data_IF_607684801505
#
_entry.id   IF_607684801505
#
_cell.length_a   1.000
_cell.length_b   1.000
_cell.length_c   1.000
_cell.angle_alpha   90.00
_cell.angle_beta   90.00
_cell.angle_gamma   90.00
#
_symmetry.space_group_name_H-M   'P 1'
#
loop_
_entity.id
_entity.type
_entity.pdbx_description
1 polymer ?
#
# COMPACT_ATOMS: atom_id res chain seq x y z
N UNK A 1 -4.69 3.26 5.71
CA UNK A 1 -4.53 3.28 4.82
C UNK A 1 -3.36 2.76 4.40
N UNK A 2 -3.14 3.04 3.75
CA UNK A 2 -2.05 2.85 3.41
C UNK A 2 -1.76 1.98 3.19
N UNK A 3 -2.29 1.05 3.92
CA UNK A 3 -2.50 0.22 3.95
C UNK A 3 -1.30 -0.71 3.02
N UNK A 4 -1.41 -0.73 1.68
CA UNK A 4 -1.05 -1.51 0.74
C UNK A 4 0.51 -1.45 1.10
N UNK A 5 0.89 -0.55 0.73
CA UNK A 5 2.18 0.10 0.82
C UNK A 5 2.72 -0.16 1.83
N UNK A 6 2.36 -0.03 3.24
CA UNK A 6 2.72 -0.04 4.65
C UNK A 6 2.67 -1.33 5.07
N UNK A 7 1.55 -2.13 4.13
CA UNK A 7 1.67 -3.78 4.71
C UNK A 7 3.09 -3.95 4.15
N UNK A 8 2.93 -3.79 2.57
CA UNK A 8 4.33 -4.64 1.86
C UNK A 8 5.64 -4.13 2.98
N UNK A 9 5.62 -3.65 3.72
CA UNK A 9 6.68 -3.11 4.58
C UNK A 9 6.71 -3.47 6.04
N UNK A 10 5.37 -3.35 6.50
CA UNK A 10 5.67 -4.13 8.32
C UNK A 10 4.92 -5.27 8.15
N UNK A 11 4.87 -5.83 7.26
CA UNK A 11 3.65 -7.10 7.91
C UNK A 11 4.63 -8.07 8.23
N UNK A 12 5.97 -8.39 8.01
CA UNK A 12 6.96 -9.30 8.62
C UNK A 12 6.78 -8.91 10.33
N UNK A 13 6.58 -9.62 10.87
CA UNK A 13 6.56 -9.38 12.91
C UNK A 13 8.27 -9.15 12.73
N UNK A 14 8.68 -10.05 11.72
CA UNK A 14 10.40 -9.85 12.69
C UNK A 14 11.15 -8.65 11.73
N UNK A 15 10.11 -7.75 11.16
CA UNK A 15 10.61 -6.28 10.17
C UNK A 15 9.59 -5.81 10.15
N UNK A 16 8.95 -5.55 11.12
CA UNK A 16 7.91 -4.65 11.05
C UNK A 16 8.39 -3.26 11.30
N UNK A 17 9.44 -2.88 11.44
CA UNK A 17 10.00 -1.94 11.65
C UNK A 17 10.37 -1.20 10.07
N UNK A 18 9.62 -0.36 9.93
CA UNK A 18 9.70 0.53 8.59
C UNK A 18 10.88 0.83 7.86
N UNK A 19 11.62 0.82 9.01
CA UNK A 19 13.40 1.36 8.68
C UNK A 19 14.33 0.16 8.28
N UNK A 20 13.96 -0.68 8.38
CA UNK A 20 14.36 -2.34 7.94
C UNK A 20 14.07 -2.87 7.09
N UNK A 21 12.74 -2.49 6.40
CA UNK A 21 12.30 -2.92 5.27
C UNK A 21 12.89 -2.73 3.97
N UNK A 22 12.94 -3.43 3.12
CA UNK A 22 13.68 -3.45 1.89
C UNK A 22 13.17 -2.07 0.97
N UNK A 23 12.09 -2.05 1.20
CA UNK A 23 11.25 -0.77 0.51
C UNK A 23 11.62 0.90 1.07
N UNK A 24 12.04 0.45 2.42
CA UNK A 24 11.74 2.13 3.21
C UNK A 24 12.92 2.73 2.39
N UNK A 25 13.31 2.56 2.01
CA UNK A 25 14.83 3.61 1.60
C UNK A 25 14.18 4.37 0.23
N UNK A 26 13.24 3.12 -0.52
CA UNK A 26 12.91 4.04 -1.75
C UNK A 26 11.90 5.00 -1.18
N UNK A 27 10.72 4.37 -0.52
CA UNK A 27 9.55 5.35 -0.12
C UNK A 27 10.49 6.60 0.41
N UNK A 28 11.15 6.84 1.17
CA UNK A 28 11.59 7.68 1.56
C UNK A 28 12.40 8.57 0.81
N UNK A 29 12.75 8.40 -0.21
CA UNK A 29 13.71 9.03 -0.76
C UNK A 29 12.56 9.37 -2.20
N UNK A 30 11.43 8.83 -2.61
CA UNK A 30 10.61 9.13 -3.59
C UNK A 30 9.83 10.22 -3.57
N UNK A 31 9.78 11.41 -4.59
CA UNK A 31 8.69 12.43 -4.89
C UNK A 31 7.79 12.04 -4.55
N UNK A 32 6.94 11.05 -5.47
CA UNK A 32 5.60 10.51 -5.54
C UNK A 32 5.39 9.23 -5.05
N UNK A 33 4.50 9.43 -4.00
CA UNK A 33 3.95 7.75 -3.73
C UNK A 33 2.48 7.40 -4.33
N UNK A 34 2.04 6.56 -4.26
CA UNK A 34 0.85 6.08 -4.65
C UNK A 34 0.33 5.04 -3.54
N UNK A 35 -1.00 5.29 -2.74
CA UNK A 35 -1.75 4.45 -1.44
C UNK A 35 -2.88 4.04 -2.31
N UNK A 36 -2.62 2.27 -2.62
CA UNK A 36 -3.71 1.80 -2.90
C UNK A 36 -4.18 0.82 -2.45
N UNK A 37 -5.97 1.29 -2.21
CA UNK A 37 -6.97 0.69 -1.00
C UNK A 37 -7.22 -0.51 -1.91
N UNK A 38 -6.92 -1.45 -1.34
CA UNK A 38 -7.24 -3.01 -2.06
C UNK A 38 -8.35 -3.26 -1.75
N UNK A 39 -9.46 -3.80 -2.96
CA UNK A 39 -10.58 -4.48 -2.36
C UNK A 39 -10.60 -5.97 -2.41
N UNK A 40 -11.78 -6.72 -2.41
CA UNK A 40 -11.95 -7.94 -1.47
C UNK A 40 -11.05 -8.91 -2.63
N UNK A 41 -11.20 -8.80 -4.01
CA UNK A 41 -10.92 -9.63 -4.98
C UNK A 41 -9.26 -9.36 -4.98
N UNK A 42 -8.47 -8.78 -4.21
CA UNK A 42 -7.28 -8.12 -4.43
C UNK A 42 -6.33 -8.63 -3.22
N UNK A 43 -7.12 -9.84 -2.57
CA UNK A 43 -6.32 -10.46 -1.67
C UNK A 43 -5.07 -11.31 -1.85
N UNK A 44 -5.13 -11.99 -3.41
CA UNK A 44 -3.49 -12.17 -3.72
C UNK A 44 -2.67 -11.58 -3.75
N UNK A 45 -2.70 -9.87 -4.24
CA UNK A 45 -2.30 -8.85 -4.56
C UNK A 45 -1.33 -8.70 -2.95
N UNK A 46 -2.03 -8.23 -1.71
CA UNK A 46 -1.94 -8.20 -0.13
C UNK A 46 -1.18 -9.41 -0.17
N UNK A 47 -1.53 -10.48 -0.24
CA UNK A 47 -0.23 -11.69 0.14
C UNK A 47 1.24 -11.20 -0.52
N UNK A 48 0.51 -10.89 -1.91
CA UNK A 48 2.12 -10.92 -2.75
C UNK A 48 3.13 -9.61 -1.99
N UNK A 49 2.02 -8.68 -2.23
CA UNK A 49 3.13 -7.61 -1.63
C UNK A 49 3.56 -8.12 0.31
N UNK A 50 3.12 -8.17 0.73
CA UNK A 50 3.74 -9.11 2.24
C UNK A 50 4.36 -9.95 2.24
N UNK A 51 5.17 -10.41 1.25
CA UNK A 51 6.23 -11.42 1.13
C UNK A 51 7.24 -10.97 0.62
N UNK A 52 8.44 -11.86 1.28
CA UNK A 52 10.08 -11.32 0.62
C UNK A 52 10.35 -11.91 -0.48
N UNK A 53 11.04 -10.84 -1.08
CA UNK A 53 11.74 -11.99 -2.22
C UNK A 53 11.19 -12.09 -3.44
N UNK A 54 9.82 -11.87 -3.55
CA UNK A 54 9.17 -11.90 -4.85
C UNK A 54 9.53 -10.71 -5.74
N UNK A 55 8.97 -10.95 -6.79
CA UNK A 55 8.93 -9.94 -7.81
C UNK A 55 7.37 -9.15 -7.79
N UNK A 56 7.22 -8.83 -6.95
CA UNK A 56 5.79 -8.39 -6.68
C UNK A 56 4.62 -7.75 -8.06
N UNK A 57 5.35 -6.58 -8.18
CA UNK A 57 4.84 -5.90 -9.73
C UNK A 57 4.62 -6.77 -11.00
N UNK A 58 5.78 -8.03 -10.89
CA UNK A 58 5.97 -9.00 -12.20
C UNK A 58 4.34 -10.03 -12.21
N UNK A 59 4.10 -9.58 -11.22
CA UNK A 59 2.82 -11.16 -11.07
C UNK A 59 1.41 -9.96 -10.98
N UNK A 60 1.20 -8.70 -10.73
CA UNK A 60 0.58 -7.80 -10.34
C UNK A 60 0.36 -6.66 -11.12
N UNK A 61 -0.73 -7.13 -11.65
CA UNK A 61 -1.51 -5.76 -12.63
C UNK A 61 -1.21 -4.42 -12.16
N UNK A 62 -0.63 -3.77 -13.05
CA UNK A 62 -0.73 -2.00 -12.18
C UNK A 62 -0.10 -1.44 -13.68
N UNK A 63 -0.10 -0.40 -13.44
CA UNK A 63 0.25 0.80 -14.57
C UNK A 63 0.37 2.13 -13.53
N UNK A 64 1.71 3.20 -14.49
CA UNK A 64 1.98 4.28 -13.81
C UNK A 64 0.80 5.18 -13.52
N UNK A 65 0.48 5.90 -11.91
CA UNK A 65 -0.28 6.99 -12.15
C UNK A 65 -0.42 8.31 -13.07
N UNK A 66 -1.28 8.98 -13.18
CA UNK A 66 -0.87 10.41 -13.44
C UNK A 66 0.87 11.09 -13.03
N UNK A 67 0.77 10.43 -12.08
CA UNK A 67 2.39 11.38 -11.40
C UNK A 67 3.49 10.39 -11.18
N UNK A 68 3.13 9.17 -11.35
CA UNK A 68 4.00 8.47 -11.81
C UNK A 68 3.86 6.84 -10.94
N UNK A 69 3.73 7.17 -10.16
CA UNK A 69 3.80 6.35 -9.21
C UNK A 69 2.82 5.10 -9.53
N UNK A 70 3.21 3.40 -9.35
CA UNK A 70 2.16 2.87 -9.23
C UNK A 70 1.04 2.55 -9.05
N UNK A 71 -0.25 2.40 -9.76
CA UNK A 71 -1.41 2.07 -9.11
C UNK A 71 -1.77 0.53 -10.00
N UNK A 72 -2.31 0.16 -8.73
CA UNK A 72 -3.02 -1.65 -8.87
C UNK A 72 -4.26 -1.41 -9.82
N UNK A 73 -4.24 -2.35 -10.80
CA UNK A 73 -5.52 -2.29 -11.33
C UNK A 73 -6.76 -2.89 -10.45
N UNK A 74 -7.51 -2.28 -10.68
CA UNK A 74 -8.81 -2.76 -9.70
C UNK A 74 -8.84 -2.51 -8.33
N UNK A 75 -8.31 -1.27 -7.87
CA UNK A 75 -8.01 -1.25 -6.57
C UNK A 75 -9.23 -0.51 -6.40
N UNK A 76 -9.82 -0.27 -4.73
CA UNK A 76 -11.21 0.12 -4.38
C UNK A 76 -10.88 2.09 -4.31
N UNK A 77 -9.35 2.18 -4.61
CA UNK A 77 -9.31 3.51 -3.98
C UNK A 77 -7.54 4.06 -4.51
N UNK A 78 -7.47 4.76 -4.73
CA UNK A 78 -6.07 5.43 -4.87
C UNK A 78 -5.48 6.98 -4.95
N UNK A 79 -4.82 6.98 -3.82
CA UNK A 79 -4.24 8.47 -3.84
C UNK A 79 -2.83 8.27 -4.08
N UNK A 80 -2.64 9.50 -4.89
CA UNK A 80 -1.44 9.64 -5.81
C UNK A 80 -0.82 10.93 -5.00
N UNK A 81 0.23 10.77 -4.52
CA UNK A 81 0.42 11.76 -3.60
C UNK A 81 2.03 12.19 -3.75
N UNK A 82 2.15 13.29 -3.71
CA UNK A 82 3.64 13.90 -3.17
C UNK A 82 4.21 13.66 -1.66
N UNK A 83 5.47 13.36 -2.00
CA UNK A 83 5.97 13.51 -0.60
C UNK A 83 5.81 14.87 -0.01
N UNK A 84 5.58 14.95 1.47
CA UNK A 84 5.83 16.68 1.57
C UNK A 84 7.01 16.67 2.77
N UNK A 85 7.09 15.86 3.78
CA UNK A 85 7.52 15.29 5.26
C UNK A 85 8.21 14.18 5.51
N UNK A 86 8.89 13.77 5.58
CA UNK A 86 9.31 12.17 6.56
C UNK A 86 9.90 12.46 7.75
N UNK A 87 9.05 11.97 9.08
CA UNK A 87 9.62 12.11 10.50
C UNK A 87 9.68 10.99 10.75
N UNK A 88 10.98 10.98 12.13
CA UNK A 88 11.00 10.06 12.69
C UNK A 88 10.58 9.49 13.46
N UNK A 89 10.17 8.26 13.51
CA UNK A 89 8.63 8.09 14.10
C UNK A 89 9.43 6.62 15.12
N UNK A 90 10.70 6.70 16.10
CA UNK A 90 11.32 5.47 16.77
C UNK A 90 11.78 3.98 15.52
N UNK A 91 11.47 3.24 15.47
CA UNK A 91 11.88 2.02 14.46
C UNK A 91 10.81 2.53 13.32
N UNK A 92 10.31 3.34 13.10
CA UNK A 92 9.29 3.74 11.89
C UNK A 92 9.26 5.52 11.22
N UNK A 93 9.72 5.36 10.23
CA UNK A 93 9.30 6.78 9.73
C UNK A 93 7.82 6.93 8.88
N UNK A 94 7.68 8.34 9.59
CA UNK A 94 6.44 8.85 9.29
C UNK A 94 6.46 9.36 7.97
N UNK A 95 5.82 9.14 6.41
CA UNK A 95 6.07 9.67 5.96
C UNK A 95 4.68 10.68 5.33
N UNK A 96 4.48 11.96 5.30
CA UNK A 96 3.71 12.73 4.67
C UNK A 96 3.69 13.01 3.90
N UNK A 97 2.52 12.19 3.26
CA UNK A 97 2.27 13.09 1.08
C UNK A 97 1.03 14.16 1.22
N UNK A 98 0.97 15.23 0.17
CA UNK A 98 0.06 15.83 -0.22
C UNK A 98 -0.85 14.86 -0.89
N UNK A 99 -1.73 14.75 -0.87
CA UNK A 99 -3.02 14.16 -2.06
C UNK A 99 -2.50 15.16 -3.20
N UNK A 100 -2.64 14.42 -4.23
CA UNK A 100 -2.50 15.18 -5.35
C UNK A 100 -3.80 14.84 -6.20
N UNK A 101 -4.07 13.65 -6.36
CA UNK A 101 -5.23 12.71 -7.21
C UNK A 101 -5.63 11.62 -6.04
N UNK A 102 -7.29 11.70 -6.08
CA UNK A 102 -7.70 10.48 -5.52
C UNK A 102 -8.65 10.04 -6.54
N UNK A 103 -9.00 9.13 -6.42
CA UNK A 103 -10.09 8.11 -7.42
C UNK A 103 -10.58 7.10 -6.31
N UNK A 104 -11.81 6.84 -6.36
CA UNK A 104 -12.51 5.33 -6.19
C UNK A 104 -13.65 5.00 -7.12
N UNK A 105 -13.77 3.42 -6.43
CA UNK A 105 -14.72 2.77 -7.31
C UNK A 105 -16.20 2.63 -5.93
N UNK A 106 -17.15 2.77 -5.93
CA UNK A 106 -17.83 2.73 -5.35
C UNK A 106 -18.66 1.46 -5.15
N UNK A 107 -18.66 0.78 -6.31
CA UNK A 107 -19.19 -0.19 -6.57
C UNK A 107 -18.65 -1.74 -5.99
N UNK A 108 -17.20 -1.54 -5.09
CA UNK A 108 -16.01 -2.48 -4.94
C UNK A 108 -16.32 -2.19 -3.44
N UNK A 109 -15.78 -3.64 -2.50
CA UNK A 109 -16.20 -3.75 -0.82
C UNK A 109 -14.66 -3.64 -0.68
N UNK A 110 -14.04 -3.13 0.43
CA UNK A 110 -12.89 -3.39 1.21
C UNK A 110 -12.17 -4.63 1.25
N UNK A 111 -11.16 -4.69 1.45
CA UNK A 111 -10.56 -6.08 1.59
C UNK A 111 -10.20 -5.55 3.50
N UNK A 112 -10.82 -6.52 3.67
CA UNK A 112 -10.22 -6.07 5.09
C UNK A 112 -9.60 -7.39 5.99
N UNK A 113 -8.50 -6.78 6.91
CA UNK A 113 -7.85 -7.80 7.76
C UNK A 113 -7.73 -7.74 9.27
N UNK A 114 -8.68 -8.34 9.72
CA UNK A 114 -9.08 -8.43 11.03
C UNK A 114 -8.23 -9.51 11.90
N UNK A 115 -7.69 -9.74 13.21
CA UNK A 115 -7.47 -10.96 14.03
C UNK A 115 -6.99 -12.03 13.14
N UNK A 116 -5.81 -11.36 12.20
CA UNK A 116 -5.15 -12.42 11.64
C UNK A 116 -5.58 -12.86 10.34
N UNK A 117 -6.85 -12.76 9.69
CA UNK A 117 -7.61 -13.28 8.81
C UNK A 117 -7.94 -11.71 7.96
N UNK A 118 -7.62 -12.39 6.90
CA UNK A 118 -8.74 -11.64 5.73
C UNK A 118 -10.61 -12.00 5.66
N UNK A 119 -11.25 -10.76 5.95
CA UNK A 119 -12.61 -10.85 6.09
C UNK A 119 -13.32 -10.36 5.17
N UNK A 120 -14.67 -10.21 5.33
CA UNK A 120 -15.63 -9.41 4.30
C UNK A 120 -16.61 -8.53 5.02
N UNK A 121 -17.00 -7.77 4.52
CA UNK A 121 -18.15 -6.69 4.81
C UNK A 121 -19.43 -7.86 4.83
N UNK A 122 -20.03 -7.75 6.29
CA UNK A 122 -21.33 -8.38 5.98
C UNK A 122 -21.99 -7.06 6.36
N UNK A 123 -23.55 -7.33 5.80
CA UNK A 123 -24.39 -6.09 5.63
C UNK A 123 -25.74 -6.56 6.14
N UNK A 124 -26.17 -6.41 7.11
CA UNK A 124 -27.76 -7.31 7.50
C UNK A 124 -28.66 -6.31 6.87
#
# INVERSE_FOLDING_TARGET
>A
MEKANDRASNDDPGDRAAKRTASAPALVAANHFAVNVLQTHQQPASIRFAAKGEDRFGATPWSPGEFGPPVLRESLGVFECAAHAVHEGGDHHIVVGEVLRASFDPTLDPLLYFRGRYRRLHFD
#
